data_IF_546501382485
#
_entry.id   IF_546501382485
#
_cell.length_a   1.000
_cell.length_b   1.000
_cell.length_c   1.000
_cell.angle_alpha   90.00
_cell.angle_beta   90.00
_cell.angle_gamma   90.00
#
_symmetry.space_group_name_H-M   'P 1'
#
loop_
_entity.id
_entity.type
_entity.pdbx_description
1 polymer ?
#
# COMPACT_ATOMS: atom_id res chain seq x y z
N UNK A 1 -3.97 11.40 11.34
CA UNK A 1 -2.31 11.39 11.00
C UNK A 1 -1.09 11.78 12.51
N UNK A 2 -0.87 13.26 12.46
CA UNK A 2 -0.41 13.91 13.22
C UNK A 2 -0.56 13.70 14.64
N UNK A 3 -1.68 14.25 15.09
CA UNK A 3 -2.45 13.80 16.42
C UNK A 3 -1.64 12.51 16.46
N UNK A 4 -1.95 11.50 15.86
CA UNK A 4 -2.15 10.08 16.48
C UNK A 4 0.10 10.10 16.62
N UNK A 5 0.38 10.22 15.49
CA UNK A 5 1.89 10.67 15.71
C UNK A 5 2.50 11.27 17.16
N UNK A 6 1.57 12.28 16.91
CA UNK A 6 2.48 13.20 19.16
C UNK A 6 2.01 12.40 19.85
N UNK A 7 0.57 12.02 20.20
CA UNK A 7 0.42 10.62 21.15
C UNK A 7 1.27 8.82 21.25
N UNK A 8 1.38 9.06 20.11
CA UNK A 8 2.51 7.98 20.05
C UNK A 8 4.01 8.46 20.76
N UNK A 9 4.54 8.87 20.01
CA UNK A 9 5.65 10.19 20.58
C UNK A 9 5.74 10.35 22.47
N UNK A 10 4.63 11.27 22.51
CA UNK A 10 4.45 11.24 24.07
C UNK A 10 4.03 9.35 24.74
N UNK A 11 3.65 9.17 24.44
CA UNK A 11 3.62 7.47 25.09
C UNK A 11 5.10 6.90 25.17
N UNK A 12 5.83 6.68 24.20
CA UNK A 12 7.37 7.05 23.49
C UNK A 12 7.86 7.00 25.18
N UNK A 13 8.07 8.69 25.17
CA UNK A 13 8.95 9.44 26.08
C UNK A 13 8.17 8.68 27.13
N UNK A 14 6.55 9.02 28.26
CA UNK A 14 6.76 8.50 29.20
C UNK A 14 7.05 7.17 29.70
N UNK A 15 7.23 6.21 28.56
CA UNK A 15 7.50 4.71 29.20
C UNK A 15 9.26 4.45 28.88
N UNK A 16 9.87 5.38 28.21
CA UNK A 16 11.06 5.53 27.57
C UNK A 16 11.14 4.28 26.96
N UNK A 17 10.49 4.39 26.24
CA UNK A 17 10.24 3.18 25.01
C UNK A 17 12.04 2.72 24.20
N UNK A 18 12.34 1.39 24.21
CA UNK A 18 13.26 1.09 23.20
C UNK A 18 13.43 0.15 22.32
N UNK A 19 12.08 -0.32 22.13
CA UNK A 19 11.59 -1.23 21.13
C UNK A 19 12.09 -0.75 19.42
N UNK A 20 10.96 -1.09 18.74
CA UNK A 20 11.24 -0.64 17.45
C UNK A 20 9.84 -0.13 16.92
N UNK A 21 9.83 0.86 16.28
CA UNK A 21 8.90 1.21 15.34
C UNK A 21 9.20 1.20 13.89
N UNK A 22 7.82 0.46 13.11
CA UNK A 22 7.82 0.37 11.63
C UNK A 22 6.56 0.93 11.65
N UNK A 23 7.19 2.24 10.50
CA UNK A 23 6.33 2.98 9.91
C UNK A 23 5.80 2.99 8.25
N UNK A 24 4.60 2.65 8.25
CA UNK A 24 3.92 2.61 6.74
C UNK A 24 3.79 3.42 6.18
N UNK A 25 4.76 4.27 5.80
CA UNK A 25 5.13 5.90 4.73
C UNK A 25 3.92 5.26 3.53
N UNK A 26 4.41 6.31 2.43
CA UNK A 26 4.34 6.35 0.84
C UNK A 26 4.81 6.86 -0.05
N UNK A 27 5.28 6.27 -1.35
CA UNK A 27 6.08 7.24 -2.21
C UNK A 27 5.46 8.29 -2.46
N UNK A 28 3.86 8.58 -2.31
CA UNK A 28 3.39 9.94 -1.79
C UNK A 28 3.72 10.69 -1.28
N UNK A 29 4.90 11.04 -0.15
CA UNK A 29 5.24 11.40 0.98
C UNK A 29 5.76 12.80 0.23
N UNK A 30 5.92 13.12 -0.69
CA UNK A 30 6.55 14.20 -1.30
C UNK A 30 5.61 15.27 -1.97
N UNK A 31 4.25 14.37 -2.48
CA UNK A 31 3.22 15.19 -3.16
C UNK A 31 2.72 16.71 -1.74
N UNK A 32 2.77 17.51 -2.56
CA UNK A 32 2.43 18.85 -2.34
C UNK A 32 0.58 18.95 -1.75
N UNK A 33 0.06 17.82 -1.05
CA UNK A 33 -1.10 17.67 -0.63
C UNK A 33 -1.14 17.04 1.24
N UNK A 34 -2.14 17.86 1.46
CA UNK A 34 -2.44 17.17 3.25
C UNK A 34 -2.10 15.75 3.24
N UNK A 35 -2.22 14.84 2.17
CA UNK A 35 -1.88 13.41 2.57
C UNK A 35 -0.09 13.40 3.07
N UNK A 36 0.70 13.58 1.84
CA UNK A 36 1.47 13.62 1.52
C UNK A 36 2.66 14.46 2.81
N UNK A 37 2.01 15.83 2.81
CA UNK A 37 3.11 16.40 3.92
C UNK A 37 2.83 15.96 5.08
N UNK A 38 1.22 15.31 5.49
CA UNK A 38 1.14 14.57 6.81
C UNK A 38 2.28 13.28 7.00
N UNK A 39 2.41 12.50 6.30
CA UNK A 39 3.16 11.27 5.69
C UNK A 39 4.43 11.63 5.94
N UNK A 40 5.33 12.63 5.72
CA UNK A 40 6.76 13.60 5.57
C UNK A 40 6.59 13.94 6.87
N UNK A 41 5.68 14.41 7.66
CA UNK A 41 5.91 15.53 8.93
C UNK A 41 5.78 14.00 10.13
N UNK A 42 5.11 13.10 9.65
CA UNK A 42 5.01 12.23 10.53
C UNK A 42 6.80 11.48 10.97
N UNK A 43 7.05 11.22 9.89
CA UNK A 43 8.49 10.18 9.81
C UNK A 43 9.61 11.27 10.09
N UNK A 44 9.27 12.50 10.23
CA UNK A 44 10.33 13.22 10.69
C UNK A 44 10.36 13.12 11.91
N UNK A 45 9.38 13.61 12.47
CA UNK A 45 9.02 13.64 14.06
C UNK A 45 9.23 12.33 14.41
N UNK A 46 8.97 10.86 14.22
CA UNK A 46 9.63 9.95 14.33
C UNK A 46 10.92 9.24 14.64
N UNK A 47 11.99 9.73 13.17
CA UNK A 47 12.86 9.98 13.01
C UNK A 47 13.77 10.86 14.76
N UNK A 48 13.21 11.63 14.35
CA UNK A 48 14.10 12.73 15.66
C UNK A 48 13.84 12.03 16.98
N UNK A 49 12.65 11.49 17.88
CA UNK A 49 12.39 10.85 18.64
C UNK A 49 12.84 9.56 18.63
N UNK A 50 12.69 9.04 17.83
CA UNK A 50 13.90 7.77 17.60
C UNK A 50 15.41 8.05 18.26
N UNK A 51 16.36 9.03 17.50
CA UNK A 51 17.36 9.73 17.90
C UNK A 51 17.47 10.21 19.32
N UNK A 52 16.38 11.04 19.73
CA UNK A 52 16.16 11.08 21.02
C UNK A 52 16.25 10.04 22.30
N UNK A 53 15.29 9.46 21.98
CA UNK A 53 14.86 8.18 22.88
C UNK A 53 15.82 6.59 22.42
N UNK A 54 16.35 6.75 21.61
CA UNK A 54 17.53 5.42 21.62
C UNK A 54 16.55 4.29 20.87
N UNK A 55 15.23 4.30 20.13
CA UNK A 55 14.53 3.57 20.00
C UNK A 55 14.83 3.22 18.32
N UNK A 56 15.07 1.66 17.73
CA UNK A 56 14.90 1.84 16.49
C UNK A 56 13.80 2.18 15.99
N UNK A 57 13.67 3.12 14.27
CA UNK A 57 13.06 3.67 13.53
C UNK A 57 13.27 3.14 12.00
N UNK A 58 12.42 2.07 10.94
CA UNK A 58 12.04 1.91 9.98
C UNK A 58 11.27 2.55 9.19
N UNK A 59 11.26 2.88 8.39
CA UNK A 59 10.44 4.35 7.63
C UNK A 59 10.50 2.96 6.12
N UNK A 60 9.43 2.59 6.14
CA UNK A 60 9.18 2.14 4.75
C UNK A 60 8.51 3.05 3.78
N UNK A 61 8.66 3.10 3.12
CA UNK A 61 8.39 4.36 1.60
C UNK A 61 7.85 3.15 0.75
N UNK A 62 6.20 2.98 0.96
CA UNK A 62 5.34 2.08 -0.15
C UNK A 62 4.73 2.48 -1.22
N UNK A 63 5.08 1.72 -2.09
CA UNK A 63 4.15 1.71 -3.43
C UNK A 63 2.68 1.67 -3.15
N UNK A 64 1.79 2.01 -4.22
CA UNK A 64 0.45 1.64 -4.20
C UNK A 64 0.50 -0.44 -3.94
N UNK A 65 -0.56 -0.34 -3.00
CA UNK A 65 -0.48 -1.58 -1.97
C UNK A 65 -2.20 -2.44 -2.68
N UNK A 66 -1.82 -3.35 -2.95
CA UNK A 66 -3.35 -4.04 -3.28
C UNK A 66 -2.98 -5.38 -3.20
N UNK A 67 -4.65 -5.79 -2.61
CA UNK A 67 -5.10 -7.29 -2.42
C UNK A 67 -6.11 -7.83 -1.72
N UNK A 68 -6.58 -8.91 -1.39
CA UNK A 68 -7.45 -9.40 -1.08
C UNK A 68 -8.05 -8.44 0.01
N UNK A 69 -9.69 -8.37 0.03
CA UNK A 69 -10.68 -7.83 0.94
C UNK A 69 -9.80 -6.87 1.20
N UNK A 70 -9.69 -5.55 0.29
CA UNK A 70 -9.11 -3.89 0.48
C UNK A 70 -10.74 -3.51 0.13
N UNK A 71 -10.84 -2.38 1.01
CA UNK A 71 -12.58 -1.73 1.24
C UNK A 71 -12.37 -1.18 -0.12
N UNK A 72 -13.36 -1.08 -1.01
CA UNK A 72 -13.67 -0.25 -2.21
C UNK A 72 -14.38 1.08 -2.17
N UNK A 73 -14.02 2.37 -3.11
CA UNK A 73 -14.23 3.68 -2.60
C UNK A 73 -13.43 4.42 -1.69
N UNK A 74 -12.47 3.84 -0.93
CA UNK A 74 -11.32 4.27 -0.35
C UNK A 74 -10.01 4.68 -0.66
N UNK A 75 -9.06 3.73 -0.57
CA UNK A 75 -7.89 3.69 -0.51
C UNK A 75 -7.15 2.85 -1.80
N UNK A 76 -7.80 1.91 -2.81
CA UNK A 76 -7.20 1.48 -3.18
C UNK A 76 -8.69 1.49 -4.43
N UNK A 77 -8.25 1.77 -6.03
CA UNK A 77 -8.44 2.04 -6.93
C UNK A 77 -8.89 0.52 -7.78
N UNK A 78 -8.20 -0.29 -7.55
CA UNK A 78 -7.89 -1.54 -8.03
C UNK A 78 -9.04 -2.40 -7.53
N UNK A 79 -9.52 -2.24 -5.43
CA UNK A 79 -10.52 -2.66 -5.15
C UNK A 79 -11.98 -1.97 -5.20
N UNK A 80 -11.47 -0.58 -6.18
CA UNK A 80 -12.88 0.19 -6.47
C UNK A 80 -13.01 -0.31 -8.03
N UNK A 81 -12.26 -0.86 -8.92
CA UNK A 81 -12.56 -0.98 -10.36
C UNK A 81 -12.98 -2.99 -10.44
N UNK A 82 -12.61 -3.51 -8.85
CA UNK A 82 -13.20 -4.59 -9.18
C UNK A 82 -14.74 -4.66 -8.60
N UNK A 83 -14.55 -4.02 -7.14
CA UNK A 83 -16.55 -3.68 -6.64
C UNK A 83 -17.34 -3.38 -8.13
N UNK A 84 -16.53 -2.21 -8.72
CA UNK A 84 -17.85 -1.67 -9.57
C UNK A 84 -17.68 -2.61 -10.46
N UNK A 85 -17.02 -3.09 -10.98
CA UNK A 85 -17.07 -4.42 -12.41
C UNK A 85 -18.18 -5.45 -11.79
N UNK A 86 -18.39 -5.83 -10.93
CA UNK A 86 -19.19 -7.15 -10.15
C UNK A 86 -20.51 -6.36 -10.45
N UNK A 87 -20.91 -5.15 -9.69
CA UNK A 87 -21.38 -4.72 -9.33
C UNK A 87 -22.33 -3.88 -10.94
N UNK A 88 -21.61 -3.81 -12.09
CA UNK A 88 -21.97 -3.42 -13.11
C UNK A 88 -22.03 -1.66 -13.36
N UNK A 89 -21.58 -1.29 -12.51
CA UNK A 89 -20.67 -0.07 -12.15
C UNK A 89 -19.42 0.36 -13.08
N UNK A 90 -19.80 1.78 -14.31
CA UNK A 90 -18.81 1.68 -15.06
C UNK A 90 -17.72 2.43 -14.39
N UNK A 91 -16.09 1.77 -14.50
CA UNK A 91 -15.11 2.26 -14.12
C UNK A 91 -14.43 3.53 -14.76
N UNK A 92 -14.28 4.69 -14.12
CA UNK A 92 -13.96 5.88 -14.75
C UNK A 92 -12.37 5.84 -14.54
N UNK A 93 -11.45 6.32 -15.40
CA UNK A 93 -10.06 6.47 -15.56
C UNK A 93 -10.46 8.15 -15.27
N UNK A 94 -9.55 8.85 -14.19
CA UNK A 94 -9.12 10.97 -14.45
C UNK A 94 -8.44 10.74 -15.27
N UNK A 95 -7.15 10.04 -15.30
CA UNK A 95 -6.08 10.17 -15.37
C UNK A 95 -5.36 8.94 -16.03
N UNK A 96 -4.87 8.50 -17.11
CA UNK A 96 -4.37 7.08 -17.17
C UNK A 96 -2.57 7.35 -17.42
N UNK A 97 -2.07 7.52 -15.86
CA UNK A 97 -1.04 7.43 -15.45
C UNK A 97 -0.46 6.01 -15.25
N UNK A 98 1.24 5.70 -15.44
CA UNK A 98 1.63 4.44 -14.82
C UNK A 98 1.90 4.38 -13.44
N UNK A 99 1.32 3.19 -12.82
CA UNK A 99 1.88 3.44 -10.97
C UNK A 99 2.11 1.96 -10.58
N UNK A 100 2.88 2.37 -9.79
CA UNK A 100 3.63 1.26 -9.25
C UNK A 100 2.93 0.96 -8.27
N UNK A 101 2.81 -0.75 -7.96
CA UNK A 101 1.83 -1.68 -7.48
C UNK A 101 2.90 -2.83 -6.90
N UNK A 102 2.79 -2.60 -5.51
CA UNK A 102 2.86 -4.00 -4.91
C UNK A 102 1.81 -4.85 -4.17
N UNK A 103 2.17 -6.47 -4.08
CA UNK A 103 0.87 -6.97 -3.76
C UNK A 103 1.28 -7.37 -2.11
N UNK A 104 0.03 -7.44 -1.34
CA UNK A 104 -0.03 -7.60 0.04
C UNK A 104 0.60 -8.51 0.71
N UNK A 105 1.04 -9.78 0.02
CA UNK A 105 2.01 -10.58 0.29
C UNK A 105 3.04 -10.26 0.57
N UNK A 106 3.47 -9.52 -0.60
CA UNK A 106 4.79 -9.37 -0.82
C UNK A 106 5.54 -8.10 0.02
N UNK A 107 4.42 -7.48 0.56
CA UNK A 107 5.15 -6.29 1.32
C UNK A 107 5.08 -6.90 2.84
N UNK A 108 4.11 -8.51 2.86
CA UNK A 108 3.78 -8.43 4.30
C UNK A 108 5.40 -9.11 4.35
N UNK A 109 5.99 -10.15 3.60
CA UNK A 109 7.04 -10.91 3.74
C UNK A 109 8.22 -10.11 4.07
N UNK A 110 8.46 -8.71 2.72
CA UNK A 110 9.20 -7.83 3.45
C UNK A 110 9.08 -7.16 4.70
N UNK A 111 8.23 -7.03 5.13
CA UNK A 111 8.14 -6.07 6.55
C UNK A 111 8.73 -7.41 7.62
N UNK A 112 8.30 -8.78 7.67
CA UNK A 112 8.88 -9.88 8.40
C UNK A 112 10.00 -10.14 8.31
N UNK A 113 11.21 -10.08 7.29
CA UNK A 113 12.55 -9.97 6.53
C UNK A 113 13.42 -8.44 7.68
N UNK A 114 12.31 -6.99 7.58
CA UNK A 114 12.89 -5.85 8.33
C UNK A 114 12.67 -5.79 9.38
N UNK A 115 11.46 -6.55 10.09
CA UNK A 115 11.76 -7.15 11.75
C UNK A 115 12.97 -6.98 12.74
N UNK A 116 13.91 -8.04 11.96
CA UNK A 116 15.29 -8.06 12.69
C UNK A 116 16.32 -6.63 12.64
N UNK A 117 16.04 -5.67 11.93
CA UNK A 117 16.73 -4.19 11.99
C UNK A 117 17.15 -4.54 13.18
N UNK A 118 18.33 -4.03 13.44
CA UNK A 118 18.76 -3.07 14.38
C UNK A 118 19.37 -1.45 14.59
N UNK A 119 19.37 -1.32 13.32
CA UNK A 119 19.42 0.28 12.60
C UNK A 119 18.28 0.77 12.51
N UNK A 120 17.78 2.58 12.35
CA UNK A 120 17.24 3.03 12.04
C UNK A 120 17.49 3.36 10.38
N UNK A 121 16.72 3.35 9.40
CA UNK A 121 16.87 3.47 8.11
C UNK A 121 15.21 3.51 7.47
N UNK A 122 15.94 4.37 6.31
CA UNK A 122 14.54 4.88 5.31
C UNK A 122 14.54 3.20 4.25
N UNK A 123 12.90 2.70 3.98
CA UNK A 123 13.61 1.65 2.99
C UNK A 123 12.42 1.99 1.66
N UNK A 124 12.97 2.13 0.78
CA UNK A 124 12.32 2.20 -0.41
C UNK A 124 11.54 1.00 -0.79
N UNK A 125 10.77 0.66 -0.42
CA UNK A 125 9.89 -0.41 -1.21
C UNK A 125 9.83 -0.72 -2.39
N UNK A 126 10.63 -1.73 -3.26
CA UNK A 126 10.75 -1.88 -4.54
C UNK A 126 8.58 -2.52 -5.22
N UNK A 127 8.42 -1.95 -5.59
CA UNK A 127 7.19 -2.37 -6.43
C UNK A 127 7.60 -3.92 -7.43
N UNK A 128 6.58 -4.63 -7.37
CA UNK A 128 6.11 -5.58 -8.05
C UNK A 128 6.13 -5.13 -9.63
N UNK A 129 5.59 -4.36 -10.14
CA UNK A 129 4.87 -3.96 -11.55
C UNK A 129 4.73 -2.29 -11.55
N UNK A 130 5.09 -2.14 -12.31
CA UNK A 130 4.83 -0.50 -13.05
C UNK A 130 3.49 -0.93 -14.53
N UNK A 131 2.82 0.16 -14.09
CA UNK A 131 1.39 -0.67 -15.01
C UNK A 131 0.43 0.80 -15.57
N UNK A 132 0.03 0.75 -16.20
CA UNK A 132 -1.35 1.71 -16.74
C UNK A 132 -2.20 1.64 -16.23
N UNK A 133 -3.29 2.63 -15.47
CA UNK A 133 -4.62 2.47 -14.92
C UNK A 133 -5.30 1.53 -15.45
N UNK A 134 -5.32 2.10 -17.07
CA UNK A 134 -6.41 1.05 -18.29
C UNK A 134 -5.91 0.15 -18.12
N UNK A 135 -5.26 -0.73 -18.55
CA UNK A 135 -4.15 -1.74 -18.54
C UNK A 135 -4.90 -2.67 -17.48
N UNK A 136 -4.97 -2.33 -15.90
CA UNK A 136 -5.31 -3.05 -14.53
C UNK A 136 -7.34 -3.11 -15.03
N UNK A 137 -7.50 -2.17 -15.58
CA UNK A 137 -8.96 -2.09 -15.47
C UNK A 137 -9.51 -3.17 -16.53
N UNK A 138 -8.79 -3.28 -17.84
CA UNK A 138 -9.42 -3.88 -18.90
C UNK A 138 -9.47 -5.55 -18.62
N UNK A 139 -7.81 -5.86 -17.60
CA UNK A 139 -7.90 -7.46 -17.16
C UNK A 139 -8.71 -7.66 -15.91
N UNK A 140 -9.33 -6.12 -15.30
CA UNK A 140 -10.38 -6.58 -14.30
C UNK A 140 -12.00 -6.72 -14.87
N UNK A 141 -12.13 -6.08 -16.29
CA UNK A 141 -13.05 -6.33 -16.86
C UNK A 141 -13.15 -7.85 -17.82
N UNK A 142 -11.94 -7.99 -18.01
CA UNK A 142 -11.99 -9.56 -18.52
C UNK A 142 -11.94 -10.53 -17.21
N UNK A 143 -10.97 -10.38 -16.16
CA UNK A 143 -12.15 -11.32 -15.33
C UNK A 143 -13.26 -11.58 -15.18
N UNK A 144 -13.97 -10.45 -14.85
CA UNK A 144 -15.74 -10.45 -15.21
C UNK A 144 -16.43 -11.37 -15.84
N UNK A 145 -15.56 -10.66 -17.27
CA UNK A 145 -16.50 -11.92 -18.54
C UNK A 145 -16.34 -12.97 -18.26
N UNK A 146 -14.92 -13.73 -18.28
CA UNK A 146 -14.38 -14.71 -18.31
C UNK A 146 -15.28 -15.92 -17.10
N UNK A 147 -14.71 -15.04 -16.09
CA UNK A 147 -14.95 -15.64 -14.62
C UNK A 147 -16.34 -15.66 -13.88
N UNK A 148 -16.73 -14.17 -14.06
CA UNK A 148 -18.31 -14.60 -13.23
C UNK A 148 -19.12 -14.46 -14.24
N UNK A 149 -18.92 -14.11 -15.19
CA UNK A 149 -20.20 -14.36 -16.52
C UNK A 149 -20.28 -15.71 -17.07
N UNK A 150 -19.12 -16.22 -17.67
CA UNK A 150 -19.24 -17.54 -18.17
C UNK A 150 -18.79 -18.65 -17.49
N UNK A 151 -18.33 -18.40 -16.46
CA UNK A 151 -17.69 -19.25 -15.55
C UNK A 151 -16.58 -20.40 -16.13
N UNK A 152 -15.83 -19.35 -16.81
CA UNK A 152 -14.49 -20.07 -17.16
C UNK A 152 -13.02 -19.30 -16.14
N UNK A 153 -12.10 -20.17 -16.28
CA UNK A 153 -11.21 -19.36 -15.44
C UNK A 153 -10.03 -19.05 -16.26
N UNK A 154 -9.72 -17.47 -16.27
CA UNK A 154 -9.22 -16.32 -17.01
C UNK A 154 -7.54 -16.79 -16.83
N UNK A 155 -6.90 -16.45 -18.04
CA UNK A 155 -5.30 -16.44 -18.18
C UNK A 155 -4.59 -15.81 -16.69
N UNK A 156 -4.23 -16.56 -16.09
CA UNK A 156 -3.28 -16.18 -15.24
C UNK A 156 -1.99 -16.62 -15.07
N UNK A 157 -1.43 -16.14 -16.46
CA UNK A 157 0.21 -16.57 -16.74
C UNK A 157 1.17 -16.02 -16.19
N UNK A 158 0.95 -15.00 -15.15
CA UNK A 158 1.79 -14.53 -14.75
C UNK A 158 1.43 -13.95 -13.24
N UNK A 159 2.82 -13.76 -12.34
CA UNK A 159 2.24 -13.80 -10.78
C UNK A 159 1.10 -12.16 -10.65
N UNK A 160 1.19 -11.07 -11.43
CA UNK A 160 0.66 -10.07 -11.48
C UNK A 160 -1.31 -10.62 -11.60
N UNK A 161 -0.83 -11.39 -12.74
CA UNK A 161 -2.58 -11.23 -13.12
C UNK A 161 -3.65 -12.37 -11.96
N UNK A 162 -2.56 -13.45 -11.32
CA UNK A 162 -2.80 -14.40 -10.40
C UNK A 162 -2.98 -13.36 -9.07
N UNK A 163 -2.43 -12.50 -8.47
CA UNK A 163 -2.42 -11.76 -7.30
C UNK A 163 -4.07 -10.86 -7.64
N UNK A 164 -3.97 -10.41 -9.46
CA UNK A 164 -4.74 -9.31 -9.44
C UNK A 164 -6.31 -9.74 -9.24
N UNK A 165 -6.68 -11.31 -9.44
CA UNK A 165 -7.52 -12.29 -9.88
C UNK A 165 -7.80 -12.54 -8.24
N UNK A 166 -6.96 -12.61 -6.92
CA UNK A 166 -7.33 -12.82 -6.10
C UNK A 166 -8.13 -12.21 -5.63
N UNK A 167 -7.55 -10.71 -6.05
CA UNK A 167 -8.37 -9.50 -5.63
C UNK A 167 -9.06 -9.39 -5.61
N UNK A 168 -9.83 -9.61 -7.19
CA UNK A 168 -10.83 -9.34 -7.75
C UNK A 168 -12.05 -10.02 -7.61
N UNK A 169 -11.48 -11.29 -6.59
CA UNK A 169 -12.69 -12.36 -6.23
C UNK A 169 -12.78 -12.46 -4.95
N UNK A 170 -12.40 -12.04 -4.14
CA UNK A 170 -12.06 -11.89 -2.32
C UNK A 170 -13.38 -10.73 -2.02
#
# INVERSE_FOLDING_TARGET
NMLLTEKLIDSFERTRYKGKLIFASSIKYNENNAYGKSKKKSSEMFFDSSNKLGFTFINLIIPNVYGPFCKPNYNSFIATFCHNSVNNIKNQIKEDNTVPLIYIDNLVSLINKKIDLQKSEDILVKEDININVSRVKNIIEDFKEIYFINGNIPDLSNNFKINLFNTFHS
#
